data_IF_649099174062
#
_entry.id   IF_649099174062
#
_cell.length_a   1.000
_cell.length_b   1.000
_cell.length_c   1.000
_cell.angle_alpha   90.00
_cell.angle_beta   90.00
_cell.angle_gamma   90.00
#
_symmetry.space_group_name_H-M   'P 1'
#
loop_
_entity.id
_entity.type
_entity.pdbx_description
1 polymer ?
#
# COMPACT_ATOMS: atom_id res chain seq x y z
N UNK A 1 -4.34 10.42 0.35
CA UNK A 1 -3.88 12.18 -0.64
C UNK A 1 -4.30 11.38 -1.67
N UNK A 2 -3.06 10.35 -2.34
CA UNK A 2 -2.72 9.69 -3.48
C UNK A 2 -4.12 9.79 -3.91
N UNK A 3 -4.83 8.94 -4.14
CA UNK A 3 -6.41 8.93 -4.37
C UNK A 3 -7.18 10.30 -4.70
N UNK A 4 -6.95 11.37 -3.62
CA UNK A 4 -7.69 12.62 -3.80
C UNK A 4 -7.44 13.19 -4.69
N UNK A 5 -5.75 13.25 -5.08
CA UNK A 5 -4.81 14.00 -6.04
C UNK A 5 -5.70 13.51 -8.06
N UNK A 6 -5.57 11.58 -7.58
CA UNK A 6 -5.86 11.22 -8.76
C UNK A 6 -7.74 11.56 -8.98
N UNK A 7 -8.27 12.09 -8.29
CA UNK A 7 -9.96 12.44 -8.92
C UNK A 7 -9.78 14.15 -9.24
N UNK A 8 -8.96 14.08 -9.26
CA UNK A 8 -8.09 15.70 -9.13
C UNK A 8 -8.64 16.79 -8.82
N UNK A 9 -9.41 16.41 -7.40
CA UNK A 9 -10.14 17.42 -6.10
C UNK A 9 -9.33 18.65 -6.17
N UNK A 10 -8.11 18.32 -5.87
CA UNK A 10 -6.71 18.80 -5.50
C UNK A 10 -5.70 19.11 -6.53
N UNK A 11 -5.35 20.03 -7.90
CA UNK A 11 -4.45 20.23 -8.58
C UNK A 11 -3.17 19.31 -8.49
N UNK A 12 -2.87 18.45 -9.33
CA UNK A 12 -1.78 17.91 -9.41
C UNK A 12 -0.56 18.56 -9.31
N UNK A 13 0.34 18.36 -8.77
CA UNK A 13 1.74 19.16 -8.75
C UNK A 13 1.72 20.57 -8.14
N UNK A 14 0.43 20.66 -8.01
CA UNK A 14 0.69 22.66 -7.19
C UNK A 14 1.28 22.34 -5.89
N UNK A 15 2.23 23.50 -5.39
CA UNK A 15 2.66 23.30 -3.89
C UNK A 15 2.60 23.39 -2.98
N UNK A 16 0.65 23.60 -2.87
CA UNK A 16 0.23 23.21 -1.72
C UNK A 16 -0.26 21.37 -1.86
N UNK A 17 -0.27 20.83 -2.76
CA UNK A 17 -0.64 19.37 -2.94
C UNK A 17 0.45 18.57 -2.29
N UNK A 18 2.08 19.37 -2.96
CA UNK A 18 3.39 18.62 -2.62
C UNK A 18 3.39 18.69 -1.06
N UNK A 19 3.17 20.09 -0.49
CA UNK A 19 3.21 20.40 0.98
C UNK A 19 2.29 19.15 1.60
N UNK A 20 0.78 19.40 1.14
CA UNK A 20 -0.03 18.19 1.88
C UNK A 20 0.13 16.69 2.20
N UNK A 21 1.01 16.08 0.80
CA UNK A 21 1.34 14.93 0.63
C UNK A 21 2.92 14.90 1.92
N UNK A 22 3.93 15.71 1.42
CA UNK A 22 4.66 15.79 2.60
C UNK A 22 4.57 16.13 4.07
N UNK A 23 3.63 16.78 4.40
CA UNK A 23 3.41 17.23 5.93
C UNK A 23 3.07 16.01 6.35
N UNK A 24 1.49 15.46 5.53
CA UNK A 24 0.89 14.12 5.78
C UNK A 24 1.92 12.72 6.33
N UNK A 25 2.86 12.65 5.59
CA UNK A 25 3.99 11.46 5.66
C UNK A 25 4.29 11.75 6.36
N UNK A 26 5.28 13.20 6.86
CA UNK A 26 6.00 13.49 7.90
C UNK A 26 5.82 13.45 9.89
N UNK A 27 4.34 13.61 9.27
CA UNK A 27 3.41 13.29 10.43
C UNK A 27 3.18 12.05 10.54
N UNK A 28 3.22 11.55 9.81
CA UNK A 28 2.92 9.63 10.20
C UNK A 28 4.41 9.09 10.60
N UNK A 29 5.23 9.20 9.75
CA UNK A 29 6.61 9.06 10.10
C UNK A 29 7.36 9.44 11.51
N UNK A 30 7.08 11.01 11.98
CA UNK A 30 7.59 11.11 12.84
C UNK A 30 6.93 10.85 14.14
N UNK A 31 5.10 10.63 14.49
CA UNK A 31 4.57 10.21 14.97
C UNK A 31 4.30 8.56 15.16
N UNK A 32 4.93 7.96 14.48
CA UNK A 32 5.08 6.44 14.52
C UNK A 32 6.42 5.70 15.23
N UNK A 33 7.69 6.78 14.41
CA UNK A 33 8.74 6.72 14.92
C UNK A 33 9.05 6.95 16.03
N UNK A 34 7.94 7.59 16.98
CA UNK A 34 7.76 8.33 18.12
C UNK A 34 7.61 7.07 19.19
N UNK A 35 6.39 6.46 18.79
CA UNK A 35 5.78 5.73 19.40
C UNK A 35 6.48 4.06 19.30
N UNK A 36 7.16 3.71 18.26
CA UNK A 36 8.19 2.84 17.89
C UNK A 36 9.74 2.47 18.98
N UNK A 37 10.19 3.87 18.74
CA UNK A 37 11.59 4.23 19.43
C UNK A 37 11.22 4.22 20.78
N UNK A 38 9.96 4.77 21.47
CA UNK A 38 9.56 4.52 22.81
C UNK A 38 9.30 2.99 23.44
N UNK A 39 8.39 2.17 22.58
CA UNK A 39 7.71 0.78 22.99
C UNK A 39 9.03 0.07 22.81
N UNK A 40 10.16 0.50 21.78
CA UNK A 40 11.49 -0.36 21.77
C UNK A 40 12.92 -0.20 23.08
N UNK A 41 13.03 1.03 23.10
CA UNK A 41 13.65 1.65 23.89
C UNK A 41 13.23 1.97 25.32
N UNK A 42 12.18 2.19 25.59
CA UNK A 42 11.44 2.39 27.01
C UNK A 42 12.10 4.13 27.56
N UNK A 43 11.80 4.84 26.60
CA UNK A 43 12.83 6.28 27.19
C UNK A 43 11.96 7.05 27.91
N UNK A 44 10.56 6.85 27.23
CA UNK A 44 9.35 7.51 28.50
C UNK A 44 8.65 6.57 29.58
N UNK A 45 9.19 5.46 29.52
CA UNK A 45 8.15 4.48 30.08
C UNK A 45 6.66 4.16 29.59
N UNK A 46 5.87 5.19 28.66
CA UNK A 46 4.74 5.07 28.49
C UNK A 46 4.46 3.87 27.87
N UNK A 47 4.96 3.45 27.04
CA UNK A 47 4.28 1.82 26.76
C UNK A 47 4.83 0.68 27.02
N UNK A 48 5.47 0.83 28.36
CA UNK A 48 6.00 -0.65 28.94
C UNK A 48 5.05 -1.67 29.74
N UNK A 49 3.85 -1.04 29.85
CA UNK A 49 2.38 -2.26 29.53
C UNK A 49 2.65 -3.06 28.04
N UNK A 50 3.35 -3.06 27.15
CA UNK A 50 3.14 -3.86 26.01
C UNK A 50 4.31 -4.49 26.19
N UNK A 51 5.18 -4.67 27.44
CA UNK A 51 6.35 -5.73 27.18
C UNK A 51 5.79 -6.56 28.40
N UNK A 52 4.61 -6.25 28.95
CA UNK A 52 4.18 -7.29 29.82
C UNK A 52 3.44 -8.97 28.93
N UNK A 53 3.84 -10.16 28.88
CA UNK A 53 2.67 -11.22 28.10
C UNK A 53 1.10 -10.55 28.25
N UNK A 54 0.49 -10.63 27.12
CA UNK A 54 0.52 -11.49 25.77
C UNK A 54 1.99 -9.91 25.19
N UNK A 55 2.33 -9.16 25.55
CA UNK A 55 3.11 -8.23 24.54
C UNK A 55 2.07 -7.37 23.41
N UNK A 56 1.41 -6.76 24.00
CA UNK A 56 0.61 -5.68 23.00
C UNK A 56 0.38 -4.72 23.22
N UNK A 57 0.91 -3.97 22.12
CA UNK A 57 0.98 -3.04 21.76
C UNK A 57 0.07 -2.44 20.80
N UNK A 58 -1.11 -1.50 21.21
CA UNK A 58 -2.25 -1.41 20.17
C UNK A 58 -2.08 0.22 19.47
N UNK A 59 -1.26 0.42 19.83
CA UNK A 59 -0.98 2.66 19.06
C UNK A 59 -0.19 1.39 18.00
N UNK A 60 0.87 1.06 18.00
CA UNK A 60 1.56 0.11 16.96
C UNK A 60 0.91 -0.40 15.39
N UNK A 61 0.01 -1.42 16.61
CA UNK A 61 -0.90 -2.09 15.88
C UNK A 61 -2.11 -1.53 15.03
N UNK A 62 -2.23 -0.07 15.33
CA UNK A 62 -3.40 0.65 14.35
C UNK A 62 -2.24 0.98 13.51
N UNK A 63 -1.36 1.89 13.88
CA UNK A 63 -0.73 2.75 12.67
C UNK A 63 0.24 1.58 11.64
N UNK A 64 0.58 0.41 11.94
CA UNK A 64 1.33 -0.08 11.03
C UNK A 64 0.67 -1.26 9.96
N UNK A 65 -0.69 -2.28 11.28
CA UNK A 65 -1.50 -2.91 10.47
C UNK A 65 -3.29 -1.95 10.08
N UNK A 66 -3.66 -1.87 10.98
CA UNK A 66 -5.07 -1.44 11.02
C UNK A 66 -5.32 -0.40 10.02
N UNK A 67 -4.99 0.99 10.04
CA UNK A 67 -4.89 2.42 9.54
C UNK A 67 -4.36 1.90 8.29
N UNK A 68 -3.44 1.53 7.80
CA UNK A 68 -2.99 1.10 6.56
C UNK A 68 -3.86 0.46 5.69
N UNK A 69 -4.42 -0.88 6.20
CA UNK A 69 -5.25 -1.65 5.91
C UNK A 69 -6.84 -1.13 4.96
N UNK A 70 -6.97 -0.37 5.96
CA UNK A 70 -8.31 0.69 5.50
C UNK A 70 -7.52 2.12 4.50
N UNK A 71 -7.06 2.23 4.63
CA UNK A 71 -6.45 3.25 3.44
C UNK A 71 -6.29 2.25 2.30
N UNK A 72 -5.79 0.97 2.17
CA UNK A 72 -5.71 0.23 1.01
C UNK A 72 -6.81 0.02 0.26
N UNK A 73 -7.65 -0.08 1.50
CA UNK A 73 -9.50 -0.47 1.12
C UNK A 73 -9.87 0.74 -0.05
N UNK A 74 -9.60 1.91 0.75
CA UNK A 74 -10.36 2.97 0.36
C UNK A 74 -10.02 3.82 -0.95
N UNK A 75 -8.39 3.12 -1.25
CA UNK A 75 -8.16 3.62 -2.43
C UNK A 75 -7.95 2.69 -3.64
N UNK A 76 -8.29 0.68 -3.32
CA UNK A 76 -8.70 0.19 -4.27
C UNK A 76 -10.25 1.01 -4.53
N UNK A 77 -11.00 1.07 -4.09
CA UNK A 77 -12.81 1.66 -4.10
C UNK A 77 -12.34 3.01 -5.13
N UNK A 78 -11.64 3.77 -4.54
CA UNK A 78 -11.96 4.90 -5.23
C UNK A 78 -11.00 4.77 -6.70
N UNK A 79 -9.93 4.01 -6.90
CA UNK A 79 -8.99 3.51 -8.05
C UNK A 79 -10.35 3.12 -8.95
N UNK A 80 -10.76 2.02 -8.50
CA UNK A 80 -12.23 1.00 -9.45
C UNK A 80 -13.21 1.95 -9.65
N UNK A 81 -13.83 2.85 -8.92
CA UNK A 81 -14.56 3.89 -9.50
C UNK A 81 -13.94 4.90 -10.54
N UNK A 82 -13.07 5.14 -10.35
CA UNK A 82 -12.13 6.38 -11.63
C UNK A 82 -11.87 5.73 -13.19
N UNK A 83 -11.48 4.12 -12.50
CA UNK A 83 -11.46 3.17 -14.13
C UNK A 83 -12.67 2.79 -14.91
N UNK A 84 -14.08 2.31 -14.07
CA UNK A 84 -15.02 2.00 -14.44
C UNK A 84 -15.86 2.96 -14.82
N UNK A 85 -15.57 4.00 -13.94
CA UNK A 85 -16.92 4.97 -14.47
C UNK A 85 -16.24 6.46 -15.43
N UNK A 86 -14.94 6.66 -14.71
CA UNK A 86 -14.40 7.86 -16.39
C UNK A 86 -13.66 7.03 -17.25
N UNK A 87 -12.99 6.52 -17.22
CA UNK A 87 -12.50 5.80 -18.03
C UNK A 87 -12.67 4.66 -18.78
N UNK A 88 -13.73 3.79 -18.02
CA UNK A 88 -14.25 2.64 -18.79
C UNK A 88 -13.46 1.35 -19.67
N UNK A 89 -12.72 1.45 -19.19
CA UNK A 89 -11.51 0.02 -19.28
C UNK A 89 -11.52 -0.63 -18.53
N UNK A 90 -11.55 -2.06 -18.36
CA UNK A 90 -11.78 -3.29 -17.72
C UNK A 90 -9.97 -3.47 -17.69
N UNK A 91 -9.57 -3.13 -18.40
CA UNK A 91 -8.36 -4.13 -18.50
C UNK A 91 -7.14 -3.64 -16.83
N UNK A 92 -6.95 -1.83 -16.69
CA UNK A 92 -6.43 -1.65 -15.76
C UNK A 92 -7.05 -2.82 -14.39
N UNK A 93 -8.13 -2.98 -14.23
CA UNK A 93 -8.51 -3.32 -12.98
C UNK A 93 -7.99 -5.14 -12.96
N UNK A 94 -7.70 -5.47 -13.77
CA UNK A 94 -7.21 -6.75 -13.62
C UNK A 94 -5.60 -6.38 -13.04
N UNK A 95 -4.63 -5.19 -13.17
CA UNK A 95 -3.36 -5.45 -12.70
C UNK A 95 -3.60 -4.96 -10.83
N UNK A 96 -4.54 -3.97 -10.70
CA UNK A 96 -5.06 -3.50 -9.32
C UNK A 96 -5.76 -4.77 -8.53
N UNK A 97 -6.19 -5.48 -9.13
CA UNK A 97 -7.27 -6.66 -8.36
C UNK A 97 -6.12 -7.27 -8.12
N UNK A 98 -5.63 -8.11 -9.12
CA UNK A 98 -3.98 -8.81 -8.62
C UNK A 98 -3.22 -8.23 -7.64
N UNK A 99 -2.72 -7.36 -7.74
CA UNK A 99 -1.99 -6.49 -6.64
C UNK A 99 -2.67 -6.67 -5.14
N UNK A 100 -3.98 -6.29 -5.25
CA UNK A 100 -4.76 -6.87 -4.12
C UNK A 100 -4.68 -8.44 -3.68
N UNK A 101 -5.05 -9.16 -4.32
CA UNK A 101 -4.84 -10.23 -4.07
C UNK A 101 -3.75 -10.89 -4.07
N UNK A 102 -2.46 -10.60 -4.47
CA UNK A 102 -1.15 -11.00 -4.07
C UNK A 102 -0.78 -10.41 -2.80
N UNK A 103 -1.09 -9.33 -2.22
CA UNK A 103 -0.98 -8.79 -1.20
C UNK A 103 -1.54 -9.42 -0.32
N UNK A 104 -2.85 -10.02 -0.36
CA UNK A 104 -3.98 -10.58 0.38
C UNK A 104 -3.33 -12.09 1.44
N UNK A 105 -2.73 -12.81 0.02
CA UNK A 105 -1.81 -14.00 -0.66
C UNK A 105 -0.70 -13.55 0.85
N UNK A 106 0.23 -12.59 0.54
CA UNK A 106 1.64 -12.36 1.60
C UNK A 106 1.28 -12.43 3.09
N UNK A 107 -0.41 -11.49 3.40
CA UNK A 107 -0.67 -11.86 4.76
C UNK A 107 -1.07 -12.80 5.21
N UNK A 108 -1.59 -13.58 4.42
CA UNK A 108 -1.89 -15.14 5.01
C UNK A 108 -0.58 -15.65 5.02
N UNK A 109 0.13 -15.70 4.32
CA UNK A 109 1.50 -15.90 4.56
C UNK A 109 1.91 -15.78 6.26
N UNK A 110 1.94 -14.67 6.46
CA UNK A 110 2.35 -13.92 7.56
C UNK A 110 1.66 -14.34 8.91
N UNK A 111 0.29 -14.21 8.78
CA UNK A 111 0.02 -14.21 10.36
C UNK A 111 -1.38 -15.67 10.09
N UNK A 112 -0.83 -16.41 9.18
CA UNK A 112 -1.79 -17.89 9.46
C UNK A 112 -0.85 -18.61 8.95
N UNK A 113 -0.23 -18.80 8.26
CA UNK A 113 0.93 -19.98 7.36
C UNK A 113 2.14 -19.93 8.09
N UNK A 114 3.22 -18.85 8.76
CA UNK A 114 4.35 -18.84 9.49
C UNK A 114 4.40 -19.85 10.43
N UNK A 115 3.70 -19.73 11.38
CA UNK A 115 4.04 -20.85 11.88
C UNK A 115 4.19 -22.26 11.93
N UNK A 116 3.45 -22.81 10.80
CA UNK A 116 3.38 -24.11 10.48
C UNK A 116 4.70 -24.28 9.45
N UNK A 117 5.56 -22.93 8.85
CA UNK A 117 6.59 -22.93 8.17
C UNK A 117 7.23 -23.09 8.98
N UNK A 118 7.81 -22.48 10.56
CA UNK A 118 8.34 -22.10 10.80
C UNK A 118 9.23 -23.67 11.71
N UNK A 119 7.54 -24.85 12.27
CA UNK A 119 7.76 -26.07 12.62
C UNK A 119 8.28 -26.63 11.24
N UNK A 120 8.20 -26.73 10.52
CA UNK A 120 8.18 -27.63 9.14
C UNK A 120 9.63 -27.44 9.03
N UNK A 121 10.52 -26.07 9.35
CA UNK A 121 11.57 -25.91 8.85
C UNK A 121 13.00 -25.60 9.79
N UNK A 122 12.68 -26.29 11.04
CA UNK A 122 13.63 -26.30 12.53
C UNK A 122 13.82 -24.79 12.52
N UNK A 123 13.01 -24.09 12.13
CA UNK A 123 12.77 -22.36 12.46
C UNK A 123 14.15 -21.49 11.23
N UNK A 124 14.45 -22.05 10.50
CA UNK A 124 15.02 -21.83 9.17
C UNK A 124 14.11 -20.72 8.20
N UNK A 125 13.03 -21.01 8.49
CA UNK A 125 12.28 -19.97 7.33
C UNK A 125 10.88 -19.56 8.27
N UNK A 126 10.41 -18.51 7.87
CA UNK A 126 8.81 -17.92 8.46
C UNK A 126 8.28 -17.84 7.09
N UNK A 127 6.59 -17.12 7.16
CA UNK A 127 6.15 -17.04 6.50
C UNK A 127 6.75 -15.41 5.53
N UNK A 128 7.87 -14.62 6.69
CA UNK A 128 7.81 -13.33 6.32
C UNK A 128 8.62 -13.66 4.86
N UNK A 129 9.55 -14.22 4.66
CA UNK A 129 9.84 -14.35 3.31
C UNK A 129 8.78 -14.49 2.30
N UNK A 130 8.16 -15.11 2.31
CA UNK A 130 6.85 -15.22 1.41
C UNK A 130 6.04 -14.21 1.19
N UNK A 131 5.55 -13.38 2.27
CA UNK A 131 5.00 -12.52 2.39
C UNK A 131 5.86 -11.32 1.86
N UNK A 132 6.94 -10.87 1.98
CA UNK A 132 8.06 -9.72 1.46
C UNK A 132 8.10 -10.19 -0.14
N UNK A 133 7.77 -11.33 -0.65
CA UNK A 133 7.97 -11.37 -2.36
C UNK A 133 6.32 -10.93 -2.49
N UNK A 134 5.54 -11.88 -2.07
CA UNK A 134 4.05 -11.17 -2.11
C UNK A 134 3.55 -10.08 -2.39
N UNK A 135 4.39 -9.05 -1.17
CA UNK A 135 4.14 -7.63 -1.24
C UNK A 135 5.05 -7.13 -2.18
N UNK A 136 6.16 -7.53 -2.59
CA UNK A 136 6.81 -7.11 -3.54
C UNK A 136 5.79 -7.34 -5.55
N UNK A 137 5.80 -8.50 -5.35
CA UNK A 137 4.46 -8.75 -6.59
C UNK A 137 3.57 -7.71 -6.71
N UNK A 138 2.61 -7.65 -5.40
CA UNK A 138 1.15 -6.52 -4.92
C UNK A 138 1.98 -4.91 -5.73
N UNK A 139 3.10 -4.63 -5.27
CA UNK A 139 3.77 -3.00 -5.65
C UNK A 139 3.81 -3.47 -7.01
N UNK A 140 4.38 -4.42 -7.46
CA UNK A 140 4.81 -4.22 -9.09
C UNK A 140 3.31 -4.52 -9.65
N UNK A 141 2.56 -4.80 -9.31
CA UNK A 141 1.06 -5.31 -10.31
C UNK A 141 0.49 -3.54 -10.08
N UNK A 142 0.71 -2.90 -8.81
CA UNK A 142 0.16 -1.31 -8.32
C UNK A 142 1.06 -0.26 -9.76
N UNK A 143 2.34 -0.67 -9.36
CA UNK A 143 3.08 -0.33 -10.95
C UNK A 143 2.67 -0.39 -12.25
N UNK A 144 2.43 -1.11 -13.21
CA UNK A 144 1.49 -1.50 -14.18
C UNK A 144 0.41 -0.98 -14.13
N UNK A 145 -0.60 -1.23 -12.77
CA UNK A 145 -2.25 -0.19 -12.97
C UNK A 145 -1.62 1.16 -13.03
N UNK A 146 -0.76 1.91 -12.42
CA UNK A 146 -0.41 3.17 -12.57
C UNK A 146 -0.05 3.04 -14.52
N UNK A 147 1.03 2.37 -14.66
CA UNK A 147 1.38 2.48 -16.25
C UNK A 147 -0.27 2.09 -17.16
N UNK A 148 -1.23 1.48 -16.89
CA UNK A 148 -1.90 1.21 -17.85
C UNK A 148 -2.85 1.99 -17.83
N UNK A 149 -3.09 3.42 -16.79
CA UNK A 149 -4.22 4.54 -16.70
C UNK A 149 -3.37 5.71 -17.30
N UNK A 150 -2.09 5.94 -17.41
CA UNK A 150 -1.09 7.36 -18.19
C UNK A 150 -1.38 7.55 -19.56
N UNK A 151 -1.23 8.71 -19.91
CA UNK A 151 -1.51 8.96 -21.67
C UNK A 151 -0.39 8.31 -22.68
N UNK A 152 0.44 7.86 -21.99
CA UNK A 152 1.90 7.61 -22.97
C UNK A 152 1.51 5.74 -23.90
N UNK A 153 0.64 5.26 -23.48
CA UNK A 153 0.62 3.95 -23.91
C UNK A 153 -0.89 4.06 -25.32
N UNK A 154 -1.23 5.18 -25.16
CA UNK A 154 -2.87 5.49 -25.64
C UNK A 154 -2.34 5.02 -27.37
N UNK A 155 -3.22 4.30 -27.91
CA UNK A 155 -2.88 4.08 -29.50
C UNK A 155 -2.66 5.74 -30.47
N UNK A 156 -2.03 6.49 -30.48
CA UNK A 156 -1.99 7.46 -31.20
C UNK A 156 -2.41 6.95 -32.63
N UNK A 157 -3.46 7.91 -33.41
CA UNK A 157 -3.48 7.52 -34.73
C UNK A 157 -2.22 8.11 -35.47
N UNK A 158 -1.48 6.44 -35.84
CA UNK A 158 -0.35 7.06 -36.78
C UNK A 158 -1.59 7.43 -38.27
N UNK A 159 -1.47 8.62 -37.94
CA UNK A 159 -2.03 9.31 -39.48
C UNK A 159 -1.16 8.10 -40.57
N UNK A 160 -2.71 8.00 -41.30
CA UNK A 160 -2.79 7.24 -42.17
C UNK A 160 -2.83 7.94 -43.89
N UNK A 161 -2.29 8.87 -44.47
CA UNK A 161 -2.65 9.17 -45.52
C UNK A 161 -2.85 10.63 -45.93
N UNK A 162 -1.86 11.19 -46.37
CA UNK A 162 -2.03 11.99 -47.30
C UNK A 162 -2.77 13.32 -47.79
N UNK A 163 -1.76 14.25 -48.24
CA UNK A 163 -2.02 15.39 -48.95
C UNK A 163 -0.61 15.57 -49.78
N UNK A 164 -0.72 15.37 -51.05
CA UNK A 164 0.05 16.28 -51.99
C UNK A 164 0.37 17.75 -51.89
#
# INVERSE_FOLDING_TARGET
MNALVGFQLIDDGTAASIGLICASAAALFIGTGYIALDTGFDWTGRFQSSHEPPNRNIALYVLYQLFPLVCLVLFYLLEAVLVLRVLGEFRPMLYLTGAGILFAIGQVFNYVISTHLCQATDGKINGALFETLFTLLSVSGVWGFWSSITEDDWPLPVGGGGYN
#
